data_IF_799069648711
#
_entry.id   IF_799069648711
#
_cell.length_a   1.000
_cell.length_b   1.000
_cell.length_c   1.000
_cell.angle_alpha   90.00
_cell.angle_beta   90.00
_cell.angle_gamma   90.00
#
_symmetry.space_group_name_H-M   'P 1'
#
loop_
_entity.id
_entity.type
_entity.pdbx_description
1 polymer ?
#
# COMPACT_ATOMS: atom_id res chain seq x y z
N UNK A 1 6.43 -17.38 -24.28
CA UNK A 1 5.88 -16.09 -24.06
C UNK A 1 4.35 -16.43 -23.02
N UNK A 2 4.28 -18.17 -23.14
CA UNK A 2 2.91 -18.02 -21.76
C UNK A 2 3.46 -18.00 -20.74
N UNK A 3 4.66 -18.44 -20.15
CA UNK A 3 5.50 -19.08 -19.22
C UNK A 3 5.99 -17.90 -18.29
N UNK A 4 6.17 -16.37 -19.23
CA UNK A 4 7.03 -15.38 -18.41
C UNK A 4 5.53 -14.58 -17.71
N UNK A 5 4.48 -15.02 -18.88
CA UNK A 5 3.16 -14.21 -18.13
C UNK A 5 2.57 -14.61 -16.93
N UNK A 6 2.18 -15.90 -17.00
CA UNK A 6 1.82 -16.97 -15.85
C UNK A 6 3.13 -16.80 -14.49
N UNK A 7 4.35 -16.23 -14.73
CA UNK A 7 4.76 -16.15 -13.40
C UNK A 7 5.01 -15.07 -13.03
N UNK A 8 4.22 -13.76 -14.02
CA UNK A 8 4.20 -12.68 -13.26
C UNK A 8 3.03 -12.61 -12.97
N UNK A 9 1.76 -12.87 -13.41
CA UNK A 9 0.61 -13.44 -12.43
C UNK A 9 0.66 -14.14 -11.31
N UNK A 10 1.35 -15.12 -11.21
CA UNK A 10 1.89 -15.80 -10.09
C UNK A 10 2.18 -15.00 -8.91
N UNK A 11 3.68 -14.19 -9.04
CA UNK A 11 4.31 -13.10 -8.35
C UNK A 11 3.51 -12.21 -7.99
N UNK A 12 2.67 -11.29 -8.81
CA UNK A 12 1.70 -10.81 -8.18
C UNK A 12 0.86 -11.19 -7.43
N UNK A 13 0.17 -12.20 -7.20
CA UNK A 13 -1.04 -12.74 -6.57
C UNK A 13 -0.13 -13.12 -5.26
N UNK A 14 1.15 -13.74 -4.94
CA UNK A 14 1.82 -14.19 -4.23
C UNK A 14 2.37 -13.03 -3.15
N UNK A 15 2.90 -11.82 -3.68
CA UNK A 15 3.35 -10.23 -3.47
C UNK A 15 2.06 -9.58 -2.55
N UNK A 16 0.72 -9.78 -3.06
CA UNK A 16 -0.69 -9.42 -2.72
C UNK A 16 -0.94 -9.96 -1.60
N UNK A 17 -0.98 -11.27 -1.55
CA UNK A 17 -1.03 -12.10 -0.51
C UNK A 17 -0.24 -11.45 0.75
N UNK A 18 1.47 -11.72 0.51
CA UNK A 18 2.20 -10.99 1.68
C UNK A 18 1.94 -9.65 2.14
N UNK A 19 1.73 -8.82 1.52
CA UNK A 19 1.53 -7.64 1.60
C UNK A 19 -0.31 -7.80 2.40
N UNK A 20 -1.21 -8.51 2.45
CA UNK A 20 -2.05 -8.50 3.03
C UNK A 20 -1.90 -8.60 4.40
N UNK A 21 -0.95 -9.93 4.23
CA UNK A 21 -0.54 -10.27 5.40
C UNK A 21 0.38 -9.45 6.63
N UNK A 22 0.86 -8.69 6.17
CA UNK A 22 2.08 -7.36 6.47
C UNK A 22 1.14 -6.58 6.95
N UNK A 23 0.41 -5.58 6.13
CA UNK A 23 -0.39 -4.77 6.46
C UNK A 23 -1.48 -4.55 6.66
N UNK A 24 -2.69 -5.61 6.95
CA UNK A 24 -3.65 -5.68 7.29
C UNK A 24 -3.81 -6.48 8.12
N UNK A 25 -2.99 -7.96 8.07
CA UNK A 25 -3.78 -8.34 9.30
C UNK A 25 -2.50 -8.50 10.31
N UNK A 26 -1.69 -7.90 10.45
CA UNK A 26 -0.27 -7.87 11.14
C UNK A 26 0.35 -8.93 11.28
N UNK A 27 0.37 -9.52 10.70
CA UNK A 27 0.95 -11.45 10.77
C UNK A 27 1.82 -11.71 9.49
N UNK A 28 3.14 -10.96 9.42
CA UNK A 28 3.88 -11.92 8.33
C UNK A 28 4.37 -13.43 7.91
N UNK A 29 4.01 -13.79 6.96
CA UNK A 29 3.76 -15.26 6.82
C UNK A 29 5.29 -15.41 5.99
N UNK A 30 5.97 -14.60 6.09
CA UNK A 30 7.52 -14.30 5.65
C UNK A 30 8.54 -13.60 5.77
N UNK A 31 9.83 -14.53 5.93
CA UNK A 31 10.81 -13.17 6.74
C UNK A 31 10.78 -12.30 5.26
N UNK A 32 11.34 -10.78 5.44
CA UNK A 32 11.55 -9.81 4.56
C UNK A 32 12.07 -10.30 3.22
N UNK A 33 13.54 -11.04 3.68
CA UNK A 33 14.19 -11.36 2.31
C UNK A 33 13.99 -12.14 1.32
N UNK A 34 12.54 -13.11 1.73
CA UNK A 34 11.83 -13.77 0.71
C UNK A 34 11.15 -12.68 -0.14
N UNK A 35 10.05 -12.27 0.78
CA UNK A 35 9.46 -10.97 -0.22
C UNK A 35 10.22 -10.00 -1.35
N UNK A 36 11.19 -9.51 -0.76
CA UNK A 36 12.13 -9.24 -1.15
C UNK A 36 12.74 -9.68 -2.73
N UNK A 37 12.54 -10.71 -2.69
CA UNK A 37 13.33 -11.92 -4.02
C UNK A 37 11.91 -11.90 -4.76
N UNK A 38 11.02 -11.97 -4.16
CA UNK A 38 9.65 -12.35 -4.83
C UNK A 38 9.38 -11.09 -5.65
N UNK A 39 9.65 -9.85 -5.43
CA UNK A 39 9.07 -8.64 -5.40
C UNK A 39 10.49 -8.18 -6.51
N UNK A 40 11.64 -8.74 -6.00
CA UNK A 40 12.52 -8.23 -7.11
C UNK A 40 12.38 -8.87 -8.59
N UNK A 41 11.83 -10.16 -8.26
CA UNK A 41 11.81 -11.03 -9.73
C UNK A 41 10.47 -10.49 -10.35
N UNK A 42 9.79 -10.06 -9.58
CA UNK A 42 8.79 -9.36 -10.40
C UNK A 42 8.89 -8.20 -11.34
N UNK A 43 9.67 -7.40 -10.29
CA UNK A 43 10.19 -5.92 -10.80
C UNK A 43 10.70 -6.15 -12.26
N UNK A 44 11.73 -7.27 -12.17
CA UNK A 44 12.50 -7.68 -13.60
C UNK A 44 12.12 -8.22 -14.84
N UNK A 45 10.93 -8.83 -13.94
CA UNK A 45 10.06 -9.22 -15.40
C UNK A 45 8.99 -8.29 -16.22
N UNK A 46 8.73 -7.20 -15.15
CA UNK A 46 8.03 -6.14 -15.50
C UNK A 46 8.67 -5.27 -16.64
N UNK A 47 10.19 -4.83 -16.08
CA UNK A 47 10.98 -4.38 -16.65
C UNK A 47 11.51 -5.00 -18.19
N UNK A 48 11.76 -6.19 -18.34
CA UNK A 48 11.86 -6.63 -19.61
C UNK A 48 10.43 -6.67 -20.37
N UNK A 49 9.46 -6.96 -19.41
CA UNK A 49 8.22 -6.97 -20.55
C UNK A 49 7.06 -5.98 -20.27
N UNK A 50 7.05 -5.09 -21.08
CA UNK A 50 6.21 -3.84 -20.41
C UNK A 50 5.01 -4.02 -20.44
N UNK A 51 4.59 -4.91 -21.47
CA UNK A 51 2.97 -5.27 -21.54
C UNK A 51 2.35 -6.26 -20.19
N UNK A 52 3.62 -6.32 -19.38
CA UNK A 52 2.70 -7.00 -18.33
C UNK A 52 2.83 -6.21 -17.18
N UNK A 53 3.30 -5.30 -17.36
CA UNK A 53 3.05 -3.98 -15.75
C UNK A 53 1.96 -3.66 -15.42
N UNK A 54 1.05 -3.85 -15.15
CA UNK A 54 -0.08 -3.37 -14.99
C UNK A 54 -0.43 -2.42 -13.81
N UNK A 55 -1.34 -1.53 -13.72
CA UNK A 55 -1.58 -0.69 -13.08
C UNK A 55 -1.88 -0.83 -11.94
N UNK A 56 -2.72 -1.85 -11.50
CA UNK A 56 -2.72 -2.88 -10.18
C UNK A 56 -1.94 -3.49 -9.87
N UNK A 57 -0.37 -3.55 -10.38
CA UNK A 57 0.90 -4.37 -10.53
C UNK A 57 1.30 -3.96 -8.66
N UNK A 58 1.86 -4.70 -7.51
CA UNK A 58 2.26 -4.31 -6.65
C UNK A 58 3.50 -3.70 -6.72
N UNK A 59 4.19 -3.73 -7.31
CA UNK A 59 5.42 -2.76 -8.34
C UNK A 59 5.28 -1.42 -8.72
N UNK A 60 3.83 -1.02 -8.80
CA UNK A 60 3.82 0.07 -9.11
C UNK A 60 2.63 0.65 -8.04
N UNK A 61 2.44 -0.01 -7.36
CA UNK A 61 2.02 0.86 -5.73
C UNK A 61 3.15 0.97 -5.18
N UNK A 62 4.12 1.97 -4.92
CA UNK A 62 5.03 2.30 -4.02
C UNK A 62 4.72 4.27 -4.26
N UNK A 63 4.21 5.01 -2.99
CA UNK A 63 4.05 6.23 -2.98
C UNK A 63 5.30 6.90 -3.83
N UNK A 64 4.99 7.22 -4.90
CA UNK A 64 6.01 7.87 -5.38
C UNK A 64 6.08 9.26 -5.22
N UNK A 65 7.05 9.82 -5.63
CA UNK A 65 7.36 11.25 -5.43
C UNK A 65 6.00 12.21 -5.53
N UNK A 66 5.73 13.17 -4.44
CA UNK A 66 4.37 13.25 -4.48
C UNK A 66 4.44 14.30 -5.82
N UNK A 67 3.39 14.47 -7.40
CA UNK A 67 3.73 15.34 -7.81
C UNK A 67 3.36 15.97 -7.15
N UNK A 68 4.32 17.45 -7.91
CA UNK A 68 4.47 18.86 -7.44
C UNK A 68 3.30 20.03 -8.22
N UNK A 69 1.99 18.75 -8.82
CA UNK A 69 0.99 18.96 -9.59
C UNK A 69 -0.17 18.88 -8.96
N UNK A 70 -0.70 18.45 -7.69
CA UNK A 70 -2.47 18.19 -7.52
C UNK A 70 -2.51 19.43 -6.91
N UNK A 71 -3.60 20.19 -7.44
CA UNK A 71 -4.41 21.10 -7.49
C UNK A 71 -4.97 20.84 -6.56
N UNK A 72 -5.35 21.65 -5.66
CA UNK A 72 -6.37 21.84 -4.28
C UNK A 72 -7.85 21.03 -4.96
N UNK A 73 -8.23 20.01 -4.58
CA UNK A 73 -9.75 19.77 -4.92
C UNK A 73 -10.76 20.36 -3.42
N UNK A 74 -12.00 20.56 -3.27
CA UNK A 74 -12.50 20.92 -2.33
C UNK A 74 -13.51 19.54 -2.60
N UNK A 75 -13.17 19.26 -1.16
CA UNK A 75 -14.14 17.95 -0.68
C UNK A 75 -15.47 18.38 -0.82
N UNK A 76 -16.38 17.59 -0.81
CA UNK A 76 -18.27 17.44 -0.93
C UNK A 76 -18.79 17.93 -0.18
N UNK A 77 -18.07 17.56 0.62
CA UNK A 77 -18.36 17.81 1.95
C UNK A 77 -17.65 18.28 2.98
N UNK A 78 -17.29 19.47 4.37
CA UNK A 78 -16.40 19.39 4.83
C UNK A 78 -16.15 18.54 5.56
N UNK A 79 -14.75 18.60 5.70
CA UNK A 79 -13.54 17.63 6.69
C UNK A 79 -14.27 18.44 8.02
N UNK A 80 -14.47 17.65 8.94
CA UNK A 80 -14.76 17.59 10.53
C UNK A 80 -13.51 17.66 10.80
N UNK A 81 -13.27 18.53 12.09
CA UNK A 81 -12.29 18.84 13.26
C UNK A 81 -12.78 17.99 14.64
N UNK A 82 -11.89 17.47 15.15
CA UNK A 82 -12.08 16.66 16.12
C UNK A 82 -11.39 17.45 17.48
N UNK A 83 -12.59 18.09 18.10
CA UNK A 83 -11.82 18.80 19.53
C UNK A 83 -11.09 18.06 20.28
N UNK A 84 -9.87 18.48 20.72
CA UNK A 84 -8.92 17.89 21.74
C UNK A 84 -9.13 17.86 22.76
N UNK A 85 -9.62 16.84 24.00
CA UNK A 85 -9.10 17.70 25.45
C UNK A 85 -7.53 17.05 25.96
N UNK A 86 -7.04 17.87 26.32
CA UNK A 86 -5.92 17.41 26.76
C UNK A 86 -5.64 17.12 28.80
N UNK A 87 -6.82 17.67 29.17
CA UNK A 87 -6.81 16.95 30.25
C UNK A 87 -6.63 15.10 30.63
N UNK A 88 -5.59 14.84 30.86
CA UNK A 88 -6.22 13.21 31.35
C UNK A 88 -6.31 12.89 32.79
N UNK A 89 -7.09 13.79 33.31
CA UNK A 89 -7.79 13.16 34.48
C UNK A 89 -9.35 13.26 34.36
N UNK A 90 -10.15 12.72 35.54
CA UNK A 90 -11.02 12.65 34.95
C UNK A 90 -12.55 13.83 34.69
N UNK A 91 -11.53 14.62 35.16
CA UNK A 91 -12.55 16.13 34.53
C UNK A 91 -12.37 16.60 33.23
N UNK A 92 -11.16 16.19 32.51
CA UNK A 92 -11.03 16.03 31.12
C UNK A 92 -12.17 15.37 30.16
N UNK A 93 -12.61 14.32 30.71
CA UNK A 93 -13.51 13.47 30.21
C UNK A 93 -14.79 13.74 30.59
N UNK A 94 -14.72 14.24 32.00
CA UNK A 94 -16.70 15.24 31.48
C UNK A 94 -16.15 16.66 30.83
N UNK A 95 -15.49 17.61 30.24
CA UNK A 95 -15.43 18.62 29.78
C UNK A 95 -15.55 17.90 27.95
N UNK A 96 -14.89 16.83 27.84
CA UNK A 96 -15.28 16.33 26.48
C UNK A 96 -16.57 16.12 25.71
N UNK A 97 -17.16 15.27 26.89
CA UNK A 97 -18.93 15.07 26.59
C UNK A 97 -19.73 16.50 26.86
#
# INVERSE_FOLDING_TARGET
MTDVAARAAWLRAEVERHNHAYYVEDRPIVPDAEYDRLFRELQLIEAEHPELATADSPTQRVGGKPLPQFTPVRHRVPMLSIKTETDTTAEGARAFD
#
